data_IF_651902344822
#
_entry.id   IF_651902344822
#
_cell.length_a   1.000
_cell.length_b   1.000
_cell.length_c   1.000
_cell.angle_alpha   90.00
_cell.angle_beta   90.00
_cell.angle_gamma   90.00
#
_symmetry.space_group_name_H-M   'P 1'
#
loop_
_entity.id
_entity.type
_entity.pdbx_description
1 polymer ?
#
# COMPACT_ATOMS: atom_id res chain seq x y z
N UNK A 1 -10.74 -9.86 -8.02
CA UNK A 1 -9.88 -8.58 -8.26
C UNK A 1 -10.43 -7.34 -8.15
N UNK A 2 -9.36 -6.59 -7.13
CA UNK A 2 -9.56 -5.10 -6.97
C UNK A 2 -8.10 -4.45 -7.78
N UNK A 3 -8.05 -2.91 -7.96
CA UNK A 3 -7.15 -2.10 -8.30
C UNK A 3 -6.64 -1.86 -6.94
N UNK A 4 -5.00 -1.46 -7.19
CA UNK A 4 -4.18 -1.60 -6.17
C UNK A 4 -3.31 -0.12 -6.84
N UNK A 5 -2.44 0.81 -6.25
CA UNK A 5 -1.23 1.32 -6.20
C UNK A 5 -0.17 1.00 -6.10
N UNK A 6 1.00 0.51 -6.44
CA UNK A 6 2.41 -0.22 -5.81
C UNK A 6 3.43 1.30 -5.75
N UNK A 7 3.82 1.15 -4.58
CA UNK A 7 4.84 2.18 -4.93
C UNK A 7 6.02 1.56 -4.32
N UNK A 8 7.16 1.24 -5.41
CA UNK A 8 8.53 0.49 -5.24
C UNK A 8 9.40 1.34 -4.40
N UNK A 9 10.27 0.86 -4.24
CA UNK A 9 11.70 1.25 -3.34
C UNK A 9 11.97 2.43 -3.93
N UNK A 10 12.39 1.85 -5.23
CA UNK A 10 12.82 3.31 -6.37
C UNK A 10 11.92 4.17 -6.68
N UNK A 11 11.09 4.29 -5.78
CA UNK A 11 9.80 5.82 -6.41
C UNK A 11 8.92 5.31 -7.19
N UNK A 12 9.00 4.42 -7.84
CA UNK A 12 8.13 4.05 -9.25
C UNK A 12 6.90 3.83 -8.59
N UNK A 13 5.39 4.35 -9.68
CA UNK A 13 4.17 3.81 -8.90
C UNK A 13 3.37 3.23 -10.14
N UNK A 14 3.03 2.29 -10.35
CA UNK A 14 1.97 1.79 -10.94
C UNK A 14 0.97 1.30 -10.45
N UNK A 15 -0.23 0.65 -11.48
CA UNK A 15 -1.50 0.03 -11.20
C UNK A 15 -1.43 -0.51 -11.03
N UNK A 16 -1.83 -1.77 -9.82
CA UNK A 16 -1.36 -3.10 -10.33
C UNK A 16 -2.93 -4.02 -9.86
N UNK A 17 -3.05 -5.54 -10.51
CA UNK A 17 -3.69 -6.14 -9.58
C UNK A 17 -4.13 -6.79 -8.84
N UNK A 18 -4.61 -7.06 -7.80
CA UNK A 18 -4.54 -7.84 -6.40
C UNK A 18 -6.12 -9.28 -6.33
N UNK A 19 -5.75 -10.17 -6.47
CA UNK A 19 -6.97 -11.38 -6.38
C UNK A 19 -6.30 -12.52 -5.51
N UNK A 20 -6.79 -12.02 -4.24
CA UNK A 20 -6.55 -13.00 -3.46
C UNK A 20 -4.98 -12.73 -2.68
N UNK A 21 -4.39 -13.58 -1.80
CA UNK A 21 -3.51 -13.12 -0.41
C UNK A 21 -2.28 -13.50 -1.36
N UNK A 22 -2.06 -14.73 -2.27
CA UNK A 22 -0.79 -14.67 -2.76
C UNK A 22 -0.22 -13.35 -3.69
N UNK A 23 -1.60 -12.63 -4.78
CA UNK A 23 -1.25 -11.65 -5.02
C UNK A 23 -0.66 -10.50 -4.48
N UNK A 24 -1.09 -10.28 -2.90
CA UNK A 24 -0.96 -8.98 -1.97
C UNK A 24 0.64 -9.90 -1.96
N UNK A 25 1.10 -11.24 -1.32
CA UNK A 25 1.87 -11.83 -0.86
C UNK A 25 2.90 -11.36 -2.05
N UNK A 26 2.82 -11.36 -3.37
CA UNK A 26 3.93 -11.55 -4.55
C UNK A 26 4.22 -9.89 -4.63
N UNK A 27 3.30 -8.75 -4.33
CA UNK A 27 3.73 -7.39 -4.03
C UNK A 27 4.54 -6.51 -3.39
N UNK A 28 4.20 -6.58 -1.87
CA UNK A 28 4.92 -6.70 -1.30
C UNK A 28 6.45 -7.56 -0.63
N UNK A 29 6.26 -8.67 -1.35
CA UNK A 29 7.34 -9.79 -1.41
C UNK A 29 7.60 -10.57 0.17
N UNK A 30 6.56 -10.77 0.78
CA UNK A 30 6.37 -11.67 1.90
C UNK A 30 5.30 -11.85 2.29
N UNK A 31 5.22 -12.24 3.97
CA UNK A 31 4.01 -12.04 4.83
C UNK A 31 3.18 -10.33 4.89
N UNK A 32 2.02 -10.57 4.14
CA UNK A 32 1.17 -9.46 4.07
C UNK A 32 0.94 -8.86 5.55
N UNK A 33 1.11 -7.45 6.34
CA UNK A 33 0.28 -6.91 7.08
C UNK A 33 -0.31 -5.71 6.62
N UNK A 34 -1.72 -5.58 6.88
CA UNK A 34 -2.55 -4.38 6.71
C UNK A 34 -2.40 -3.56 7.90
N UNK A 35 -2.25 -1.59 7.40
CA UNK A 35 -2.81 -0.85 7.89
C UNK A 35 -4.02 -0.21 7.33
N UNK A 36 -4.82 0.15 8.30
CA UNK A 36 -5.83 0.93 8.23
C UNK A 36 -5.71 2.33 7.70
N UNK A 37 -5.94 3.34 6.77
CA UNK A 37 -5.89 4.87 6.76
C UNK A 37 -6.78 5.38 7.62
N UNK A 38 -6.24 6.98 8.58
CA UNK A 38 -6.91 7.17 9.17
C UNK A 38 -7.76 8.65 7.83
N UNK A 39 -7.86 8.31 7.11
CA UNK A 39 -9.57 8.88 6.41
C UNK A 39 -10.27 7.70 5.88
N UNK A 40 -10.28 6.47 6.28
CA UNK A 40 -11.38 5.20 6.26
C UNK A 40 -11.13 4.87 4.76
N UNK A 41 -10.79 5.65 3.78
CA UNK A 41 -10.82 5.14 2.41
C UNK A 41 -10.25 4.32 1.57
N UNK A 42 -9.30 3.75 2.34
CA UNK A 42 -7.90 3.29 1.85
C UNK A 42 -7.56 2.10 3.08
N UNK A 43 -6.61 0.60 2.25
CA UNK A 43 -5.96 0.05 3.11
C UNK A 43 -4.62 -0.28 2.69
N UNK A 44 -3.23 0.13 3.30
CA UNK A 44 -1.82 0.00 2.85
C UNK A 44 -1.61 -1.25 3.04
N UNK A 45 -0.85 -2.13 2.31
CA UNK A 45 -0.15 -3.48 2.38
C UNK A 45 1.11 -3.07 2.84
N UNK A 46 1.61 -4.13 3.19
CA UNK A 46 3.15 -3.91 3.44
C UNK A 46 3.40 -5.83 4.10
N UNK A 47 5.02 -5.85 3.88
CA UNK A 47 5.89 -6.89 3.96
C UNK A 47 6.15 -6.57 5.86
N UNK A 48 5.41 -7.59 6.79
CA UNK A 48 5.56 -7.67 7.96
C UNK A 48 6.95 -7.73 8.52
N UNK A 49 7.44 -9.07 7.61
CA UNK A 49 8.82 -9.08 7.83
C UNK A 49 10.12 -8.01 7.31
N UNK A 50 9.83 -7.06 6.55
CA UNK A 50 10.41 -6.32 5.44
C UNK A 50 12.08 -5.60 6.32
N UNK A 51 11.55 -5.01 7.73
CA UNK A 51 12.50 -4.50 8.32
C UNK A 51 13.90 -5.66 8.75
N UNK A 52 13.21 -6.72 9.48
CA UNK A 52 14.21 -7.66 9.99
C UNK A 52 15.03 -8.36 8.51
N UNK A 53 14.08 -8.27 7.21
CA UNK A 53 14.68 -8.75 6.25
C UNK A 53 15.50 -7.96 5.13
N UNK A 54 15.36 -6.46 5.76
CA UNK A 54 16.10 -5.28 5.13
C UNK A 54 16.15 -5.01 4.31
N UNK A 55 14.86 -4.83 4.12
CA UNK A 55 14.36 -4.32 2.66
C UNK A 55 14.76 -2.69 2.90
N UNK A 56 14.82 -2.06 1.40
CA UNK A 56 15.49 -0.44 1.33
C UNK A 56 14.41 -0.11 1.62
N UNK A 57 14.61 1.20 2.38
CA UNK A 57 13.88 2.48 2.52
C UNK A 57 13.10 2.79 1.24
N UNK A 58 11.82 2.89 1.63
CA UNK A 58 11.06 3.40 0.34
C UNK A 58 10.37 5.33 0.59
N UNK A 59 11.01 5.66 0.17
CA UNK A 59 10.81 7.19 0.70
C UNK A 59 10.02 8.07 0.34
N UNK A 60 9.23 7.20 -0.84
CA UNK A 60 8.03 7.68 -1.12
C UNK A 60 6.85 7.17 -0.82
N UNK A 61 6.97 5.83 -0.37
CA UNK A 61 5.77 5.25 -0.13
C UNK A 61 5.79 5.46 1.67
N UNK A 62 7.02 5.90 2.15
CA UNK A 62 7.47 6.55 3.94
C UNK A 62 6.56 7.27 4.11
N UNK A 63 6.56 8.71 3.07
CA UNK A 63 5.75 10.13 2.78
C UNK A 63 4.44 9.64 3.45
N UNK A 64 3.85 9.07 1.93
CA UNK A 64 2.31 8.99 1.62
C UNK A 64 1.77 8.14 2.77
N UNK A 65 2.29 6.72 3.52
CA UNK A 65 1.87 6.49 4.42
C UNK A 65 1.51 6.86 5.61
N UNK A 66 2.58 7.73 5.96
CA UNK A 66 2.65 8.73 6.79
C UNK A 66 2.08 10.23 6.92
N UNK A 67 1.56 10.39 5.77
CA UNK A 67 0.28 11.17 5.29
C UNK A 67 -1.25 10.50 5.91
N UNK A 68 -1.22 9.17 5.74
CA UNK A 68 -2.52 8.21 5.02
C UNK A 68 -2.83 7.62 6.95
N UNK A 69 -1.87 7.91 7.68
CA UNK A 69 -1.93 6.96 8.70
C UNK A 69 -0.71 7.60 10.14
N UNK A 70 -1.47 7.35 11.50
CA UNK A 70 -1.15 7.63 12.28
C UNK A 70 0.22 6.59 12.88
N UNK A 71 1.59 6.86 12.15
CA UNK A 71 2.65 5.78 12.85
C UNK A 71 3.13 7.00 13.79
N UNK A 72 4.11 6.10 14.48
CA UNK A 72 5.25 6.66 15.13
C UNK A 72 6.19 7.29 14.79
N UNK A 73 6.67 8.24 14.69
CA UNK A 73 7.22 9.70 14.17
C UNK A 73 8.56 9.13 13.53
N UNK A 74 9.24 8.14 14.43
CA UNK A 74 10.54 7.26 13.87
C UNK A 74 10.05 6.30 13.09
N UNK A 75 9.10 5.26 13.06
CA UNK A 75 9.11 4.48 12.04
C UNK A 75 9.31 4.27 10.88
N UNK A 76 10.05 3.80 9.59
CA UNK A 76 10.68 3.49 8.62
C UNK A 76 9.77 3.17 8.16
N UNK A 77 9.05 3.03 6.77
CA UNK A 77 8.72 2.42 5.74
C UNK A 77 9.47 1.26 4.84
N UNK A 78 9.95 0.20 4.95
CA UNK A 78 10.77 -0.45 4.08
C UNK A 78 10.06 -1.24 2.60
N UNK A 79 10.91 -1.69 1.84
CA UNK A 79 9.65 -2.64 0.76
C UNK A 79 9.16 -1.95 -0.15
N UNK A 80 7.99 -2.56 -0.95
CA UNK A 80 7.03 -1.74 -2.17
C UNK A 80 6.01 -2.08 -0.74
N UNK A 81 5.30 -0.57 -1.24
CA UNK A 81 4.07 -0.37 -0.78
C UNK A 81 2.60 -0.94 -1.72
N UNK A 82 1.80 -1.63 -0.90
CA UNK A 82 0.70 -1.68 -1.44
C UNK A 82 -0.42 -0.83 -1.29
N UNK A 83 -1.27 -0.06 -2.01
CA UNK A 83 -2.41 0.61 -1.59
C UNK A 83 -3.95 0.24 -2.48
N UNK A 84 -4.88 -0.66 -1.52
CA UNK A 84 -6.06 -0.54 -1.84
C UNK A 84 -7.18 0.57 -1.37
N UNK A 85 -8.05 0.65 -2.30
CA UNK A 85 -9.53 1.19 -1.49
C UNK A 85 -9.87 0.46 -0.01
N UNK A 86 -10.77 0.56 0.59
CA UNK A 86 -11.40 0.04 1.30
C UNK A 86 -11.85 -0.91 1.68
N UNK A 87 -12.09 -2.13 2.63
CA UNK A 87 -13.26 -3.26 2.27
C UNK A 87 -14.08 -3.19 2.10
N UNK A 88 -14.75 -3.46 1.03
CA UNK A 88 -16.03 -3.73 0.44
C UNK A 88 -17.16 -4.61 1.57
N UNK A 89 -18.23 -3.68 1.21
CA UNK A 89 -19.37 -4.21 2.08
C UNK A 89 -19.21 -6.15 1.96
N UNK A 90 -18.60 -6.46 1.03
CA UNK A 90 -19.30 -7.66 1.08
C UNK A 90 -17.64 -8.66 2.00
N UNK A 91 -17.15 -7.97 2.81
CA UNK A 91 -15.92 -8.29 3.59
C UNK A 91 -14.97 -9.12 3.12
N UNK A 92 -14.73 -9.44 1.49
CA UNK A 92 -14.20 -10.38 0.90
C UNK A 92 -13.57 -9.78 -0.44
N UNK A 93 -13.65 -8.09 -0.48
CA UNK A 93 -12.96 -7.67 -1.72
C UNK A 93 -12.53 -6.19 -1.38
N UNK A 94 -11.25 -5.92 -2.03
CA UNK A 94 -11.19 -4.38 -1.47
C UNK A 94 -11.51 -3.16 -2.19
N UNK A 95 -11.91 -2.32 -2.44
CA UNK A 95 -12.22 -1.07 -3.78
C UNK A 95 -11.35 -0.33 -3.91
N UNK A 96 -11.17 -0.23 -5.37
CA UNK A 96 -9.96 0.76 -5.81
C UNK A 96 -9.77 1.70 -5.04
N UNK A 97 -8.05 2.34 -4.98
CA UNK A 97 -8.24 3.53 -4.60
C UNK A 97 -9.04 4.70 -5.28
N UNK A 98 -8.97 5.61 -4.05
CA UNK A 98 -9.60 6.85 -4.46
C UNK A 98 -9.26 7.57 -5.79
N UNK A 99 -9.82 8.41 -6.20
CA UNK A 99 -9.67 9.27 -7.46
C UNK A 99 -8.16 10.22 -7.13
N UNK A 100 -8.85 10.77 -5.83
CA UNK A 100 -8.11 11.90 -5.25
C UNK A 100 -6.10 11.29 -4.89
N UNK A 101 -6.16 10.24 -4.28
CA UNK A 101 -5.44 9.45 -4.04
C UNK A 101 -3.93 8.80 -5.47
N UNK A 102 -5.16 8.47 -6.81
CA UNK A 102 -4.32 8.41 -8.06
C UNK A 102 -4.00 9.93 -8.53
N UNK A 103 -4.28 10.85 -8.65
CA UNK A 103 -4.01 11.77 -8.74
C UNK A 103 -2.89 12.74 -7.99
N UNK A 104 -2.80 12.73 -6.84
CA UNK A 104 -1.72 12.58 -6.19
C UNK A 104 -0.38 12.18 -6.42
N UNK A 105 -0.44 10.56 -6.28
CA UNK A 105 0.31 10.08 -6.95
C UNK A 105 0.92 10.80 -8.05
N UNK A 106 0.22 10.83 -9.62
CA UNK A 106 0.80 11.31 -10.55
C UNK A 106 0.05 10.04 -11.47
N UNK A 107 -0.78 9.45 -11.10
CA UNK A 107 -1.44 8.12 -11.75
C UNK A 107 -2.69 9.07 -12.54
N UNK A 108 -2.82 10.06 -13.15
CA UNK A 108 -4.37 10.70 -13.99
C UNK A 108 -4.54 9.52 -15.34
N UNK A 109 -5.37 9.94 -15.32
CA UNK A 109 -6.63 8.94 -16.79
C UNK A 109 -6.45 9.81 -17.97
#
# INVERSE_FOLDING_TARGET
MANAILITPTGDVTEEQVNGLEDFQQHVGGYVEALSSDDGDHAIWLNEEGKIAGLPVNSKGHRIVHELTILAPDDVIVGPVLITGDLADDGETYLPPTKALRERLGLDD
#
